data_IF_808696378795
#
_entry.id   IF_808696378795
#
_cell.length_a   1.000
_cell.length_b   1.000
_cell.length_c   1.000
_cell.angle_alpha   90.00
_cell.angle_beta   90.00
_cell.angle_gamma   90.00
#
_symmetry.space_group_name_H-M   'P 1'
#
loop_
_entity.id
_entity.type
_entity.pdbx_description
1 polymer ?
#
# COMPACT_ATOMS: atom_id res chain seq x y z
N UNK A 1 -0.42 16.10 0.70
CA UNK A 1 0.06 15.12 -0.17
C UNK A 1 -1.40 14.29 -0.65
N UNK A 2 -1.16 13.54 -1.61
CA UNK A 2 -1.64 13.88 -2.90
C UNK A 2 -2.26 11.90 -2.92
N UNK A 3 -3.28 11.61 -2.90
CA UNK A 3 -3.79 10.58 -2.77
C UNK A 3 -4.03 9.45 -4.20
N UNK A 4 -3.59 10.24 -5.06
CA UNK A 4 -3.59 9.74 -6.34
C UNK A 4 -1.55 9.38 -6.34
N UNK A 5 -0.62 9.58 -5.61
CA UNK A 5 0.39 9.34 -5.56
C UNK A 5 1.18 8.19 -5.25
N UNK A 6 1.27 7.16 -5.67
CA UNK A 6 1.79 5.62 -5.61
C UNK A 6 3.03 5.78 -4.21
N UNK A 7 3.67 6.72 -4.18
CA UNK A 7 4.51 6.79 -2.71
C UNK A 7 3.67 6.94 -1.54
N UNK A 8 3.01 7.87 -1.42
CA UNK A 8 1.74 7.85 -0.29
C UNK A 8 1.36 6.42 0.13
N UNK A 9 1.09 5.29 -0.98
CA UNK A 9 0.39 4.15 -0.79
C UNK A 9 1.51 3.08 -0.69
N UNK A 10 2.36 3.27 -0.99
CA UNK A 10 3.84 2.68 -0.33
C UNK A 10 4.01 2.77 0.95
N UNK A 11 4.24 4.29 1.25
CA UNK A 11 4.27 4.13 2.42
C UNK A 11 3.46 3.52 3.85
N UNK A 12 1.67 3.82 2.96
CA UNK A 12 1.42 3.23 4.07
C UNK A 12 1.26 1.44 4.16
N UNK A 13 1.51 1.22 3.39
CA UNK A 13 1.94 -0.49 2.90
C UNK A 13 2.90 -0.82 3.84
N UNK A 14 3.95 -0.10 3.92
CA UNK A 14 5.28 -0.23 4.52
C UNK A 14 4.87 0.13 6.14
N UNK A 15 4.63 1.17 6.72
CA UNK A 15 3.77 1.30 8.14
C UNK A 15 3.13 0.18 8.28
N UNK A 16 2.09 -0.27 7.75
CA UNK A 16 1.57 -0.96 8.12
C UNK A 16 2.34 -3.13 8.19
N UNK A 17 2.67 -3.15 7.09
CA UNK A 17 3.68 -3.81 7.46
C UNK A 17 4.67 -4.30 8.52
N UNK A 18 5.34 -2.83 9.17
CA UNK A 18 6.13 -2.96 9.88
C UNK A 18 5.69 -3.16 11.55
N UNK A 19 3.98 -2.64 11.47
CA UNK A 19 3.27 -2.87 12.94
C UNK A 19 3.16 -4.26 12.79
N UNK A 20 2.95 -4.71 11.36
CA UNK A 20 2.34 -5.92 11.81
C UNK A 20 3.76 -7.48 12.15
N UNK A 21 4.79 -7.31 11.47
CA UNK A 21 6.02 -8.10 12.09
C UNK A 21 6.07 -7.74 13.69
N UNK A 22 5.40 -6.56 14.42
CA UNK A 22 5.51 -6.56 15.91
C UNK A 22 4.27 -7.68 16.38
N UNK A 23 3.75 -7.82 15.40
CA UNK A 23 1.92 -8.12 16.54
C UNK A 23 2.38 -9.97 16.90
N UNK A 24 2.43 -10.15 17.99
CA UNK A 24 2.56 -12.24 17.95
C UNK A 24 1.39 -12.51 17.80
N UNK A 25 0.19 -12.03 17.72
CA UNK A 25 -0.74 -12.76 17.58
C UNK A 25 -0.97 -13.25 15.83
N UNK A 26 -1.12 -14.65 15.79
CA UNK A 26 -1.16 -14.56 13.80
C UNK A 26 -2.05 -14.21 13.16
N UNK A 27 -3.72 -14.45 13.91
CA UNK A 27 -4.32 -13.32 13.23
C UNK A 27 -4.66 -12.18 12.87
N UNK A 28 -4.26 -11.90 14.23
CA UNK A 28 -4.12 -9.66 13.51
C UNK A 28 -3.26 -10.12 12.40
N UNK A 29 -1.65 -10.45 12.88
CA UNK A 29 -0.91 -10.51 11.73
C UNK A 29 -1.35 -9.92 10.20
N UNK A 30 -2.10 -11.83 10.00
CA UNK A 30 -2.42 -11.83 8.79
C UNK A 30 -3.17 -10.70 8.79
N UNK A 31 -4.47 -10.12 9.41
CA UNK A 31 -5.18 -9.44 8.82
C UNK A 31 -4.51 -8.14 8.24
N UNK A 32 -3.12 -7.43 9.37
CA UNK A 32 -2.67 -6.30 9.36
C UNK A 32 -1.88 -6.93 7.37
N UNK A 33 -1.36 -7.85 7.64
CA UNK A 33 -0.42 -8.18 6.30
C UNK A 33 -1.59 -7.84 5.37
N UNK A 34 -2.65 -8.83 4.99
CA UNK A 34 -3.57 -8.05 4.07
C UNK A 34 -4.17 -6.68 3.34
N UNK A 35 -3.85 -6.02 4.28
CA UNK A 35 -4.20 -4.82 4.73
C UNK A 35 -3.20 -3.90 3.70
N UNK A 36 -1.86 -4.23 4.34
CA UNK A 36 -0.69 -4.18 3.36
C UNK A 36 -0.50 -4.32 2.25
N UNK A 37 -1.13 -5.37 1.58
CA UNK A 37 -1.41 -6.14 0.43
C UNK A 37 -2.03 -4.66 -0.46
N UNK A 38 -3.11 -4.34 0.25
CA UNK A 38 -4.40 -4.14 -0.60
C UNK A 38 -3.87 -2.50 -0.72
N UNK A 39 -2.76 -1.90 -0.16
CA UNK A 39 -1.90 -0.22 -0.14
C UNK A 39 -1.62 -0.50 -1.27
N UNK A 40 -0.74 -1.96 -1.48
CA UNK A 40 0.74 -2.19 -2.45
C UNK A 40 -0.56 -2.00 -4.02
N UNK A 41 -1.79 -2.35 -3.89
CA UNK A 41 -2.53 -2.85 -4.85
C UNK A 41 -2.90 -0.98 -5.62
N UNK A 42 -3.26 -0.22 -4.70
CA UNK A 42 -3.74 0.93 -4.67
C UNK A 42 -2.41 1.60 -5.70
N UNK A 43 -1.13 1.63 -4.48
CA UNK A 43 0.01 2.26 -5.30
C UNK A 43 0.23 1.85 -6.99
N UNK A 44 0.10 0.53 -7.14
CA UNK A 44 0.25 -0.14 -8.48
C UNK A 44 -0.69 0.79 -9.10
N UNK A 45 -1.87 0.56 -8.98
CA UNK A 45 -3.18 1.59 -9.62
C UNK A 45 -2.73 3.27 -9.75
N UNK A 46 -2.22 3.66 -8.91
CA UNK A 46 -1.69 5.10 -9.04
C UNK A 46 0.01 4.88 -10.04
N UNK A 47 0.23 4.31 -9.97
CA UNK A 47 1.47 4.15 -11.05
C UNK A 47 0.72 3.78 -12.07
N UNK A 48 -0.24 3.17 -12.67
CA UNK A 48 -0.56 2.85 -13.64
C UNK A 48 -1.69 3.95 -14.14
N UNK A 49 -2.24 4.73 -13.40
CA UNK A 49 -3.06 6.12 -13.97
C UNK A 49 -1.63 7.23 -13.97
N UNK A 50 -1.07 7.21 -13.20
CA UNK A 50 -0.04 8.41 -13.67
C UNK A 50 0.69 8.14 -14.99
N UNK A 51 1.28 6.47 -15.61
CA UNK A 51 1.42 6.27 -16.62
C UNK A 51 0.57 6.33 -17.91
N UNK A 52 -0.77 6.37 -17.82
CA UNK A 52 -1.99 6.84 -18.48
C UNK A 52 -2.59 8.24 -18.89
N UNK A 53 -1.27 8.96 -17.91
CA UNK A 53 -1.45 10.32 -18.44
C UNK A 53 -0.93 10.85 -19.82
N UNK A 54 0.20 9.98 -19.99
CA UNK A 54 1.04 9.83 -21.25
C UNK A 54 0.36 10.65 -22.11
N UNK A 55 0.28 11.89 -23.18
CA UNK A 55 -0.28 12.46 -23.82
C UNK A 55 0.40 11.31 -25.07
N UNK A 56 -0.28 10.60 -25.46
CA UNK A 56 -0.54 9.57 -26.42
C UNK A 56 -0.03 10.38 -28.18
#
# INVERSE_FOLDING_TARGET
>A
MNLSDPEYWRSRAEEVRAVAVQMTDAHTKAIMLSIAQDYEKLARRAEQRAGDKTPG
#
